data_IF_159375894882
#
_entry.id   IF_159375894882
#
_cell.length_a   1.000
_cell.length_b   1.000
_cell.length_c   1.000
_cell.angle_alpha   90.00
_cell.angle_beta   90.00
_cell.angle_gamma   90.00
#
_symmetry.space_group_name_H-M   'P 1'
#
loop_
_entity.id
_entity.type
_entity.pdbx_description
1 polymer ?
#
# COMPACT_ATOMS: atom_id res chain seq x y z
N UNK A 1 8.52 10.25 -20.72
CA UNK A 1 9.10 10.26 -19.05
C UNK A 1 7.86 8.87 -18.25
N UNK A 2 8.97 8.00 -18.24
CA UNK A 2 8.71 6.90 -17.37
C UNK A 2 8.16 7.16 -16.00
N UNK A 3 7.48 6.63 -15.36
CA UNK A 3 6.43 6.78 -13.69
C UNK A 3 6.52 5.54 -13.40
N UNK A 4 6.75 4.96 -12.45
CA UNK A 4 6.43 4.45 -11.24
C UNK A 4 5.51 4.40 -10.46
N UNK A 5 5.21 3.48 -9.63
CA UNK A 5 3.88 3.82 -8.29
C UNK A 5 4.80 2.51 -7.30
N UNK A 6 5.18 3.31 -6.55
CA UNK A 6 5.60 2.92 -5.17
C UNK A 6 4.35 2.69 -4.17
N UNK A 7 4.72 1.04 -3.59
CA UNK A 7 3.64 1.19 -2.35
C UNK A 7 4.39 0.88 -1.26
N UNK A 8 4.19 1.52 -0.19
CA UNK A 8 4.91 0.69 0.99
C UNK A 8 3.58 0.72 2.00
N UNK A 9 3.75 -0.63 2.26
CA UNK A 9 2.50 -1.35 2.89
C UNK A 9 3.24 -1.55 4.87
N UNK A 10 2.30 -0.54 5.60
CA UNK A 10 2.44 -0.97 7.02
C UNK A 10 1.29 -2.03 8.07
N UNK A 11 1.71 -2.32 8.79
CA UNK A 11 0.98 -3.69 9.40
C UNK A 11 0.81 -2.61 10.84
N UNK A 12 -0.11 -2.11 11.47
CA UNK A 12 -0.44 -2.25 12.54
C UNK A 12 -1.34 -3.21 13.48
N UNK A 13 -0.85 -3.13 14.70
CA UNK A 13 -1.39 -4.14 15.96
C UNK A 13 -1.39 -2.80 16.91
N UNK A 14 -2.44 -2.83 17.70
CA UNK A 14 -2.77 -2.06 19.19
C UNK A 14 -1.94 -2.40 20.50
N UNK A 15 -1.13 -3.72 20.18
CA UNK A 15 0.09 -4.04 20.86
C UNK A 15 1.21 -3.23 21.09
N UNK A 16 1.63 -2.68 21.38
CA UNK A 16 2.99 -2.16 21.42
C UNK A 16 3.94 -3.29 21.05
N UNK A 17 5.00 -2.70 20.77
CA UNK A 17 6.65 -2.76 19.73
C UNK A 17 6.66 -3.48 18.80
N UNK A 18 7.33 -3.21 17.97
CA UNK A 18 8.45 -3.51 17.19
C UNK A 18 8.43 -4.85 16.30
N UNK A 19 7.37 -4.66 15.24
CA UNK A 19 7.82 -5.05 14.25
C UNK A 19 7.65 -4.71 13.05
N UNK A 20 7.24 -2.73 12.27
CA UNK A 20 6.68 -3.02 11.13
C UNK A 20 7.50 -3.18 9.95
N UNK A 21 6.76 -4.67 9.85
CA UNK A 21 7.28 -5.08 8.67
C UNK A 21 6.14 -4.29 7.09
N UNK A 22 7.10 -3.47 6.99
CA UNK A 22 7.24 -2.73 5.76
C UNK A 22 7.29 -3.34 4.61
N UNK A 23 6.17 -3.84 3.60
CA UNK A 23 6.56 -4.23 2.52
C UNK A 23 6.06 -3.72 1.46
N UNK A 24 7.32 -3.36 0.44
CA UNK A 24 7.46 -2.81 -0.56
C UNK A 24 6.91 -2.81 -1.94
N UNK A 25 6.34 -2.91 -2.67
CA UNK A 25 5.98 -3.03 -4.08
C UNK A 25 6.13 -1.98 -5.08
N UNK A 26 6.60 -2.25 -6.27
CA UNK A 26 6.94 -1.53 -7.32
C UNK A 26 5.72 -1.21 -8.59
N UNK A 27 4.83 -0.59 -9.33
CA UNK A 27 4.16 -0.96 -10.33
C UNK A 27 4.27 -0.36 -11.42
N UNK A 28 4.52 -0.65 -12.55
CA UNK A 28 4.87 0.16 -13.77
C UNK A 28 3.54 1.26 -14.30
N UNK A 29 2.52 0.46 -14.28
CA UNK A 29 0.99 1.08 -14.27
C UNK A 29 0.00 1.03 -13.26
N UNK A 30 -0.55 2.34 -13.39
CA UNK A 30 -1.95 2.35 -11.94
C UNK A 30 -2.47 1.43 -12.31
N UNK A 31 -3.15 0.47 -13.13
CA UNK A 31 -3.60 -0.28 -13.16
C UNK A 31 -3.48 -1.33 -12.43
N UNK A 32 -2.42 -2.01 -12.86
CA UNK A 32 -1.88 -3.10 -11.98
C UNK A 32 -1.71 -2.80 -10.59
N UNK A 33 -1.49 -1.03 -9.33
CA UNK A 33 -1.39 -1.06 -8.76
C UNK A 33 -2.85 -1.26 -8.38
N UNK A 34 -3.95 -0.47 -9.00
CA UNK A 34 -5.16 -1.21 -8.01
C UNK A 34 -5.72 -2.31 -8.12
N UNK A 35 -5.49 -3.41 -9.37
CA UNK A 35 -5.83 -4.22 -9.46
C UNK A 35 -5.45 -5.86 -8.52
N UNK A 36 -4.25 -4.92 -8.11
CA UNK A 36 -3.05 -5.56 -6.54
C UNK A 36 -4.22 -5.60 -5.55
N UNK A 37 -4.19 -4.01 -4.78
CA UNK A 37 -5.25 -3.39 -4.09
C UNK A 37 -6.34 -4.17 -3.87
N UNK A 38 -7.07 -3.82 -5.31
CA UNK A 38 -8.44 -4.99 -5.42
C UNK A 38 -8.52 -6.38 -4.79
N UNK A 39 -7.61 -7.11 -5.18
CA UNK A 39 -7.55 -8.53 -5.55
C UNK A 39 -7.28 -8.95 -3.55
N UNK A 40 -6.18 -7.85 -3.26
CA UNK A 40 -6.07 -8.50 -2.15
C UNK A 40 -6.83 -7.45 -0.76
N UNK A 41 -7.97 -7.16 -0.89
CA UNK A 41 -9.08 -6.69 -0.18
C UNK A 41 -9.23 -5.23 0.02
N UNK A 42 -8.14 -4.41 -0.08
CA UNK A 42 -7.69 -2.85 0.40
C UNK A 42 -8.35 -1.75 -0.05
N UNK A 43 -9.35 -1.44 0.71
CA UNK A 43 -10.24 -0.24 0.24
C UNK A 43 -9.91 0.90 0.53
N UNK A 44 -9.74 2.22 -0.32
CA UNK A 44 -9.56 3.20 -0.79
C UNK A 44 -9.91 4.11 0.63
N UNK A 45 -9.00 4.82 1.52
CA UNK A 45 -9.25 5.50 2.42
C UNK A 45 -8.87 7.43 2.13
N UNK A 46 -8.10 7.35 1.66
CA UNK A 46 -7.44 8.60 1.17
C UNK A 46 -7.19 9.03 -0.17
N UNK A 47 -6.25 10.01 -0.50
CA UNK A 47 -6.08 10.11 -2.08
C UNK A 47 -5.07 9.17 -2.72
N UNK A 48 -4.20 8.98 -1.54
CA UNK A 48 -3.35 8.16 -2.29
C UNK A 48 -2.91 7.04 -0.65
N UNK A 49 -3.95 6.76 0.10
CA UNK A 49 -3.67 5.65 1.18
C UNK A 49 -4.66 4.71 0.81
N UNK A 50 -4.77 3.26 1.12
CA UNK A 50 -5.67 2.33 1.71
C UNK A 50 -5.52 1.51 2.33
N UNK A 51 -6.81 1.08 2.98
CA UNK A 51 -6.49 0.37 4.06
C UNK A 51 -7.22 -1.04 4.14
N UNK A 52 -6.32 -2.12 4.97
CA UNK A 52 -7.04 -3.65 4.39
C UNK A 52 -7.26 -3.74 6.04
N UNK A 53 -8.30 -4.33 6.61
CA UNK A 53 -8.61 -5.04 7.96
C UNK A 53 -8.78 -6.55 7.74
N UNK A 54 -7.57 -6.89 8.20
CA UNK A 54 -8.03 -8.83 8.34
C UNK A 54 -7.37 -9.31 9.79
N UNK A 55 -7.83 -9.82 9.77
CA UNK A 55 -7.79 -10.61 12.01
C UNK A 55 -7.26 -9.72 12.74
N UNK A 56 -8.48 -8.66 13.09
CA UNK A 56 -7.97 -7.51 13.89
C UNK A 56 -6.84 -6.59 13.76
N UNK A 57 -6.13 -7.19 12.54
CA UNK A 57 -4.92 -5.98 12.10
C UNK A 57 -5.27 -5.39 11.14
N UNK A 58 -4.68 -3.64 11.21
CA UNK A 58 -5.35 -3.39 10.18
C UNK A 58 -4.00 -2.81 9.53
N UNK A 59 -3.53 -2.81 8.20
CA UNK A 59 -2.75 -2.86 7.17
C UNK A 59 -3.03 -1.77 6.38
N UNK A 60 -2.05 -0.53 6.33
CA UNK A 60 -2.23 0.85 5.50
C UNK A 60 -1.15 0.60 4.55
N UNK A 61 -1.89 0.71 3.23
CA UNK A 61 -0.86 1.08 1.81
C UNK A 61 -0.59 2.36 1.38
N UNK A 62 0.52 3.16 2.08
CA UNK A 62 0.30 4.43 0.72
C UNK A 62 1.27 4.06 -0.36
N UNK A 63 0.37 5.47 -1.15
CA UNK A 63 0.93 5.16 -2.68
C UNK A 63 1.88 6.01 -3.07
N UNK A 64 2.76 5.94 -3.40
CA UNK A 64 4.14 7.22 -4.24
C UNK A 64 3.62 7.50 -5.88
N UNK A 65 3.36 8.22 -6.16
CA UNK A 65 4.34 8.62 -7.94
C UNK A 65 5.28 8.62 -8.21
N UNK A 66 6.27 8.64 -8.67
CA UNK A 66 7.32 8.59 -9.19
C UNK A 66 7.88 8.67 -10.35
N UNK A 67 8.43 9.73 -11.11
CA UNK A 67 8.60 10.40 -12.05
C UNK A 67 9.91 10.41 -12.52
N UNK A 68 10.29 9.40 -13.30
CA UNK A 68 11.73 9.20 -14.07
C UNK A 68 12.30 9.94 -14.97
N UNK A 69 13.14 10.80 -14.79
CA UNK A 69 13.68 11.76 -16.11
C UNK A 69 14.39 11.08 -17.15
#
# INVERSE_FOLDING_TARGET
>A
MSKIYWVSIAKRTDEFEVKQSVVEKIFAKKSELKDFLEKEGYCKAARNQYLKIEDELIYEAAVEKVKMK
#
